data_IF_815506519837
#
_entry.id   IF_815506519837
#
_cell.length_a   1.000
_cell.length_b   1.000
_cell.length_c   1.000
_cell.angle_alpha   90.00
_cell.angle_beta   90.00
_cell.angle_gamma   90.00
#
_symmetry.space_group_name_H-M   'P 1'
#
loop_
_entity.id
_entity.type
_entity.pdbx_description
1 polymer ?
#
# COMPACT_ATOMS: atom_id res chain seq x y z
N UNK A 1 21.64 22.58 -8.96
CA UNK A 1 19.81 22.36 -8.35
C UNK A 1 20.30 21.87 -7.14
N UNK A 2 19.91 22.47 -5.87
CA UNK A 2 19.89 22.06 -4.58
C UNK A 2 18.85 20.57 -4.48
N UNK A 3 19.66 19.43 -3.91
CA UNK A 3 18.80 18.14 -4.21
C UNK A 3 17.24 19.00 -3.26
N UNK A 4 15.84 18.35 -3.77
CA UNK A 4 14.89 18.32 -2.95
C UNK A 4 15.27 17.74 -1.61
N UNK A 5 14.82 18.24 -0.95
CA UNK A 5 14.73 17.75 0.65
C UNK A 5 13.43 17.35 0.73
N UNK A 6 13.77 15.48 0.34
CA UNK A 6 12.67 14.31 0.69
C UNK A 6 12.13 14.91 2.00
N UNK A 7 11.83 15.68 2.53
CA UNK A 7 10.67 15.57 3.97
C UNK A 7 10.53 13.77 4.61
N UNK A 8 10.58 13.41 5.13
CA UNK A 8 10.15 12.09 5.64
C UNK A 8 8.89 11.92 5.52
N UNK A 9 7.50 11.64 5.14
CA UNK A 9 6.68 11.94 5.05
C UNK A 9 5.68 10.82 6.55
N UNK A 10 6.22 11.58 7.67
CA UNK A 10 5.90 10.71 8.84
C UNK A 10 4.36 10.28 9.56
N UNK A 11 3.46 10.65 8.60
CA UNK A 11 2.05 11.43 8.77
C UNK A 11 1.33 9.49 8.91
N UNK A 12 1.01 8.86 9.99
CA UNK A 12 0.41 7.97 10.21
C UNK A 12 -0.93 8.03 10.32
N UNK A 13 -1.28 9.24 9.78
CA UNK A 13 -2.85 10.21 10.24
C UNK A 13 -3.56 9.48 10.26
N UNK A 14 -3.83 8.61 9.13
CA UNK A 14 -4.81 7.95 8.31
C UNK A 14 -4.97 6.60 8.94
N UNK A 15 -3.89 6.11 9.69
CA UNK A 15 -4.00 4.87 10.28
C UNK A 15 -4.91 4.51 11.88
N UNK A 16 -5.59 5.46 12.38
CA UNK A 16 -5.63 5.19 13.69
C UNK A 16 -7.20 5.47 14.09
N UNK A 17 -7.37 6.57 12.78
CA UNK A 17 -8.79 7.64 13.54
C UNK A 17 -9.90 7.43 13.14
N UNK A 18 -9.60 6.56 11.18
CA UNK A 18 -10.55 6.20 10.53
C UNK A 18 -11.66 5.29 10.70
N UNK A 19 -13.25 5.37 10.77
CA UNK A 19 -13.65 3.99 11.46
C UNK A 19 -13.49 3.05 10.53
N UNK A 20 -13.60 2.57 9.14
CA UNK A 20 -13.81 1.97 8.33
C UNK A 20 -13.38 2.27 6.83
N UNK A 21 -12.61 1.36 6.02
CA UNK A 21 -11.83 1.22 5.31
C UNK A 21 -12.39 1.40 4.02
N UNK A 22 -13.71 0.68 4.27
CA UNK A 22 -14.96 0.75 2.89
C UNK A 22 -15.52 1.68 2.64
N UNK A 23 -15.55 2.64 3.57
CA UNK A 23 -16.14 3.89 3.46
C UNK A 23 -15.09 4.82 2.86
N UNK A 24 -13.47 4.41 3.03
CA UNK A 24 -12.92 5.27 2.74
C UNK A 24 -12.68 5.31 1.14
N UNK A 25 -13.02 3.57 1.00
CA UNK A 25 -12.36 3.34 -0.85
C UNK A 25 -14.40 4.09 -1.34
N UNK A 26 -15.41 4.40 -0.85
CA UNK A 26 -16.02 4.57 -1.52
C UNK A 26 -15.66 6.14 -1.34
N UNK A 27 -15.38 6.73 -0.79
CA UNK A 27 -14.95 8.18 -0.69
C UNK A 27 -14.17 8.53 -1.57
N UNK A 28 -13.09 7.64 -1.82
CA UNK A 28 -12.25 7.98 -2.77
C UNK A 28 -12.86 7.60 -4.13
N UNK A 29 -13.64 6.71 -4.19
CA UNK A 29 -14.36 6.73 -5.56
C UNK A 29 -14.95 7.81 -6.03
N UNK A 30 -15.50 7.81 -5.03
CA UNK A 30 -16.69 9.24 -5.45
C UNK A 30 -15.74 10.33 -5.86
N UNK A 31 -14.74 10.54 -5.03
CA UNK A 31 -13.63 11.85 -5.12
C UNK A 31 -13.42 11.95 -6.14
N UNK A 32 -12.94 10.66 -7.32
CA UNK A 32 -12.33 10.58 -8.77
C UNK A 32 -13.43 11.12 -9.69
N UNK A 33 -14.96 10.59 -9.47
CA UNK A 33 -15.99 11.12 -10.02
C UNK A 33 -16.68 12.42 -10.11
N UNK A 34 -15.86 13.07 -9.29
CA UNK A 34 -16.30 14.95 -8.61
C UNK A 34 -17.77 14.49 -8.29
N UNK A 35 -18.36 13.10 -7.46
CA UNK A 35 -19.66 13.38 -7.06
C UNK A 35 -19.69 13.15 -5.76
N UNK A 36 -18.81 13.30 -4.69
CA UNK A 36 -18.24 13.52 -3.60
C UNK A 36 -19.08 14.18 -2.18
N UNK A 37 -20.13 14.36 -2.50
CA UNK A 37 -21.16 14.89 -1.85
C UNK A 37 -21.90 13.74 -1.16
N UNK A 38 -21.64 12.85 -0.75
CA UNK A 38 -21.69 11.46 0.04
C UNK A 38 -22.27 11.97 1.16
N UNK A 39 -22.80 11.66 2.18
CA UNK A 39 -23.24 11.93 3.55
C UNK A 39 -22.67 10.96 4.02
N UNK A 40 -21.32 11.45 4.62
CA UNK A 40 -20.66 10.59 5.53
C UNK A 40 -21.11 10.92 6.92
N UNK A 41 -21.30 10.38 7.93
CA UNK A 41 -22.02 10.17 9.24
C UNK A 41 -20.40 10.40 10.30
N UNK A 42 -19.86 11.70 10.14
CA UNK A 42 -19.12 11.75 10.70
C UNK A 42 -19.44 13.19 12.03
N UNK A 43 -19.11 12.31 13.48
CA UNK A 43 -19.54 13.50 14.46
C UNK A 43 -19.06 14.64 14.58
N UNK A 44 -18.00 15.06 13.75
CA UNK A 44 -17.50 16.45 13.92
C UNK A 44 -16.86 17.06 12.47
N UNK A 45 -17.41 18.10 12.29
CA UNK A 45 -16.31 18.71 10.54
C UNK A 45 -14.85 18.64 11.14
N UNK A 46 -14.45 18.76 11.89
CA UNK A 46 -13.15 18.68 12.25
C UNK A 46 -12.45 16.81 12.12
N UNK A 47 -13.57 16.14 12.25
CA UNK A 47 -13.49 14.57 12.15
C UNK A 47 -13.44 14.64 10.32
N UNK A 48 -14.28 15.25 9.66
CA UNK A 48 -14.57 15.19 8.43
C UNK A 48 -13.46 15.47 7.55
N UNK A 49 -12.96 17.05 8.11
CA UNK A 49 -11.84 17.37 7.62
C UNK A 49 -10.14 16.74 7.45
N UNK A 50 -10.07 15.88 8.86
CA UNK A 50 -9.19 14.97 9.12
C UNK A 50 -8.95 13.69 7.96
N UNK A 51 -10.61 13.49 7.85
CA UNK A 51 -10.34 12.32 7.05
C UNK A 51 -10.37 12.69 5.54
N UNK A 52 -11.21 13.50 4.71
CA UNK A 52 -10.37 13.92 3.89
C UNK A 52 -9.15 14.34 3.68
N UNK A 53 -8.64 14.94 4.26
CA UNK A 53 -7.27 15.06 4.09
C UNK A 53 -6.42 14.01 4.11
N UNK A 54 -6.43 13.02 4.78
CA UNK A 54 -6.10 11.61 4.70
C UNK A 54 -6.15 11.24 3.70
N UNK A 55 -7.36 10.82 3.21
CA UNK A 55 -7.46 10.42 1.37
C UNK A 55 -7.03 11.27 0.68
N UNK A 56 -7.06 11.65 0.50
CA UNK A 56 -6.33 12.87 -0.71
C UNK A 56 -5.08 12.70 -0.85
N UNK A 57 -4.55 12.77 0.50
CA UNK A 57 -2.62 12.23 0.85
C UNK A 57 -2.16 11.01 -0.03
N UNK A 58 -3.01 10.07 1.09
CA UNK A 58 -2.86 8.51 1.09
C UNK A 58 -3.43 8.03 0.13
N UNK A 59 -4.68 8.01 -0.92
CA UNK A 59 -5.19 7.70 -1.85
C UNK A 59 -5.54 8.14 -2.75
N UNK A 60 -5.49 9.60 -3.18
CA UNK A 60 -5.86 10.15 -4.07
C UNK A 60 -4.61 11.00 -4.34
N UNK A 61 -3.47 10.52 -4.09
CA UNK A 61 -2.46 11.15 -4.29
C UNK A 61 -1.27 9.93 -5.67
N UNK A 62 -1.37 10.46 -7.24
CA UNK A 62 -1.26 9.61 -8.28
C UNK A 62 -0.02 9.91 -8.61
N UNK A 63 0.66 9.09 -9.58
CA UNK A 63 2.11 9.64 -10.15
C UNK A 63 1.81 9.91 -11.49
N UNK A 64 0.92 9.75 -12.07
CA UNK A 64 0.14 9.68 -13.60
C UNK A 64 -1.36 9.67 -14.17
N UNK A 65 -2.06 10.15 -14.85
CA UNK A 65 -3.21 9.44 -15.36
C UNK A 65 -3.16 7.71 -15.31
N UNK A 66 -2.58 7.44 -16.02
CA UNK A 66 -2.61 5.44 -16.12
C UNK A 66 -3.11 4.99 -14.61
N UNK A 67 -2.08 5.53 -13.64
CA UNK A 67 -2.12 5.17 -12.14
C UNK A 67 -3.50 5.77 -11.69
N UNK A 68 -4.34 7.20 -11.91
CA UNK A 68 -5.31 7.43 -11.50
C UNK A 68 -6.61 7.19 -12.01
N UNK A 69 -6.21 6.13 -12.90
CA UNK A 69 -7.88 5.82 -14.04
C UNK A 69 -7.57 4.06 -13.73
N UNK A 70 -6.88 3.74 -13.49
CA UNK A 70 -6.28 2.01 -12.81
C UNK A 70 -7.33 2.75 -11.44
N UNK A 71 -6.77 2.95 -10.90
CA UNK A 71 -7.52 3.26 -8.96
C UNK A 71 -9.02 3.45 -8.95
N UNK A 72 -9.10 4.08 -10.16
CA UNK A 72 -10.55 4.72 -10.33
C UNK A 72 -11.16 3.72 -10.65
N UNK A 73 -10.91 2.72 -11.67
CA UNK A 73 -11.88 1.36 -11.61
C UNK A 73 -11.85 0.70 -10.27
N UNK A 74 -10.75 0.47 -9.90
CA UNK A 74 -10.86 -0.45 -8.47
C UNK A 74 -11.32 0.28 -7.57
N UNK A 75 -11.72 1.41 -7.06
CA UNK A 75 -12.82 1.67 -6.02
C UNK A 75 -14.11 1.74 -6.67
N UNK A 76 -14.66 2.17 -8.21
CA UNK A 76 -15.73 2.19 -8.49
C UNK A 76 -15.94 0.86 -8.90
N UNK A 77 -15.85 -0.19 -9.46
CA UNK A 77 -16.27 -1.42 -9.90
C UNK A 77 -16.77 -2.27 -8.56
N UNK A 78 -17.90 -2.94 -9.22
CA UNK A 78 -18.68 -4.22 -8.47
C UNK A 78 -18.03 -5.40 -8.40
N UNK A 79 -17.22 -5.80 -9.74
CA UNK A 79 -16.89 -6.62 -9.83
C UNK A 79 -15.53 -7.37 -8.72
N UNK A 80 -14.66 -6.40 -7.87
CA UNK A 80 -13.81 -6.81 -6.67
C UNK A 80 -14.21 -6.70 -5.74
N UNK A 81 -13.95 -7.73 -4.71
CA UNK A 81 -14.93 -7.65 -3.77
C UNK A 81 -13.94 -6.90 -2.78
N UNK A 82 -14.60 -6.50 -1.57
CA UNK A 82 -13.83 -5.93 -0.70
C UNK A 82 -12.47 -6.28 -0.27
N UNK A 83 -11.99 -7.09 0.13
CA UNK A 83 -10.69 -7.70 0.25
C UNK A 83 -9.67 -7.89 -0.72
N UNK A 84 -10.05 -7.55 -1.75
CA UNK A 84 -9.06 -7.28 -3.03
C UNK A 84 -9.21 -5.70 -3.24
N UNK A 85 -10.19 -5.33 -3.12
CA UNK A 85 -10.23 -3.59 -2.93
C UNK A 85 -8.84 -3.07 -1.81
N UNK A 86 -9.19 -3.82 -0.91
CA UNK A 86 -8.47 -3.58 0.59
C UNK A 86 -6.65 -3.85 0.16
N UNK A 87 -6.56 -5.00 -0.38
CA UNK A 87 -5.04 -5.39 -0.83
C UNK A 87 -4.40 -4.52 -2.09
N UNK A 88 -5.06 -3.57 -3.03
CA UNK A 88 -4.94 -2.46 -3.82
C UNK A 88 -4.78 -1.53 -3.22
N UNK A 89 -5.17 -1.38 -1.94
CA UNK A 89 -5.50 0.15 -1.09
C UNK A 89 -4.62 -0.56 -0.35
N UNK A 90 -3.98 -1.19 0.21
CA UNK A 90 -2.60 -1.68 0.74
C UNK A 90 -1.47 -1.19 -0.03
N UNK A 91 -1.06 -1.55 -1.25
CA UNK A 91 -0.16 -1.03 -2.47
C UNK A 91 -0.59 0.29 -2.71
N UNK A 92 -1.50 1.22 -2.49
CA UNK A 92 -1.70 2.65 -2.89
C UNK A 92 -1.00 3.32 -1.56
N UNK A 93 -1.06 2.62 -0.41
CA UNK A 93 -0.61 3.13 0.74
C UNK A 93 0.72 3.13 0.91
N UNK A 94 1.75 1.79 0.34
CA UNK A 94 3.15 1.95 -0.02
C UNK A 94 3.65 2.78 -0.87
N UNK A 95 2.98 3.45 -2.09
CA UNK A 95 3.59 4.29 -3.03
C UNK A 95 3.58 5.68 -2.49
N UNK A 96 2.47 5.91 -1.21
CA UNK A 96 2.08 7.34 -1.16
C UNK A 96 2.68 7.73 0.50
N UNK A 97 3.21 6.22 1.21
CA UNK A 97 3.16 6.80 2.78
C UNK A 97 4.49 6.28 2.95
N UNK A 98 5.49 6.86 2.81
CA UNK A 98 6.97 6.17 2.87
C UNK A 98 7.58 5.54 4.52
N UNK A 99 6.64 6.17 5.87
CA UNK A 99 6.55 5.37 6.68
C UNK A 99 5.60 4.23 7.31
N UNK A 100 4.57 3.88 6.14
CA UNK A 100 4.37 3.06 5.83
C UNK A 100 5.06 1.72 5.08
N UNK A 101 5.61 2.35 3.70
CA UNK A 101 6.51 1.12 3.22
C UNK A 101 7.24 0.93 3.80
N UNK A 102 8.41 2.06 4.72
CA UNK A 102 9.47 1.54 5.16
C UNK A 102 9.34 0.25 6.42
N UNK A 103 8.35 0.71 7.04
CA UNK A 103 7.71 -0.78 8.35
C UNK A 103 7.01 -2.05 7.37
N UNK A 104 6.67 -2.00 6.48
CA UNK A 104 5.81 -2.91 5.88
C UNK A 104 7.08 -3.49 5.05
N UNK A 105 7.85 -3.07 4.70
CA UNK A 105 8.77 -3.77 3.87
C UNK A 105 10.33 -4.44 4.82
N UNK A 106 10.62 -3.49 6.00
CA UNK A 106 11.10 -4.14 6.96
C UNK A 106 11.13 -4.85 8.10
N UNK A 107 9.28 -4.56 8.57
CA UNK A 107 9.01 -6.05 9.12
C UNK A 107 8.26 -6.48 8.78
N UNK A 108 6.80 -6.01 8.34
CA UNK A 108 5.89 -6.69 7.55
C UNK A 108 6.05 -8.11 6.92
N UNK A 109 6.71 -7.75 5.74
CA UNK A 109 7.35 -8.43 4.12
C UNK A 109 8.36 -9.61 5.02
N UNK A 110 8.96 -9.17 5.52
CA UNK A 110 10.13 -10.03 6.51
C UNK A 110 9.41 -11.13 7.08
N UNK A 111 8.36 -11.02 7.78
CA UNK A 111 7.90 -11.95 8.28
C UNK A 111 6.61 -12.60 7.45
N UNK A 112 6.13 -12.07 6.45
CA UNK A 112 5.29 -13.09 6.03
C UNK A 112 6.33 -13.94 4.73
N UNK A 113 7.47 -13.88 4.25
CA UNK A 113 8.57 -14.13 3.75
C UNK A 113 9.22 -15.57 4.65
N UNK A 114 9.36 -15.18 5.87
CA UNK A 114 9.89 -16.21 7.15
C UNK A 114 8.77 -16.81 7.45
N UNK A 115 7.65 -16.82 6.92
CA UNK A 115 6.52 -18.35 7.66
C UNK A 115 5.85 -17.37 8.72
N UNK A 116 6.08 -16.21 9.30
CA UNK A 116 5.64 -16.44 10.74
C UNK A 116 3.95 -16.03 11.18
N UNK A 117 3.30 -16.48 12.01
CA UNK A 117 1.97 -16.79 12.12
C UNK A 117 1.82 -15.53 12.94
N UNK A 118 2.47 -14.78 13.56
CA UNK A 118 2.28 -13.29 13.98
C UNK A 118 3.25 -12.07 14.27
N UNK A 119 2.67 -11.32 14.37
CA UNK A 119 3.03 -9.63 14.71
C UNK A 119 3.89 -9.36 16.04
N UNK A 120 4.98 -9.22 16.08
CA UNK A 120 5.63 -7.86 17.62
C UNK A 120 5.73 -6.83 17.47
N UNK A 121 4.82 -6.36 18.64
CA UNK A 121 4.82 -4.68 18.36
C UNK A 121 6.25 -4.12 18.77
N UNK A 122 6.84 -5.17 19.83
CA UNK A 122 8.31 -4.70 20.48
C UNK A 122 9.04 -4.60 18.93
N UNK A 123 9.27 -5.68 18.03
CA UNK A 123 10.13 -5.58 16.81
C UNK A 123 9.55 -3.99 15.58
N UNK A 124 8.25 -4.15 15.87
CA UNK A 124 8.18 -2.49 15.05
C UNK A 124 8.87 -1.51 15.82
N UNK A 125 8.62 -1.61 17.15
CA UNK A 125 9.24 -0.53 18.03
C UNK A 125 10.97 -0.50 17.65
N UNK A 126 11.27 -1.50 18.00
CA UNK A 126 12.80 -1.84 18.00
C UNK A 126 13.19 -0.95 16.82
N UNK A 127 12.85 -1.00 15.43
CA UNK A 127 12.53 -0.99 14.14
C UNK A 127 12.71 0.53 13.75
N UNK A 128 11.50 1.36 14.58
CA UNK A 128 11.11 2.38 14.71
C UNK A 128 12.15 3.47 15.22
N UNK A 129 13.00 3.18 16.75
CA UNK A 129 13.81 3.31 17.28
C UNK A 129 14.95 3.38 16.36
N UNK A 130 16.07 2.46 15.39
CA UNK A 130 16.74 2.58 14.67
C UNK A 130 16.46 3.51 13.51
N UNK A 131 14.98 3.36 12.76
CA UNK A 131 14.72 4.46 11.81
C UNK A 131 15.05 6.14 12.08
N UNK A 132 14.60 6.77 13.68
CA UNK A 132 14.93 7.54 14.01
C UNK A 132 16.49 7.73 14.31
N UNK A 133 16.78 7.31 14.86
CA UNK A 133 18.71 7.06 14.72
C UNK A 133 19.45 7.92 13.89
N UNK A 134 18.98 7.05 12.58
CA UNK A 134 19.13 7.16 11.13
C UNK A 134 18.81 8.35 10.55
N UNK A 135 17.50 8.95 10.49
CA UNK A 135 16.89 10.42 10.67
C UNK A 135 16.95 11.19 11.65
N UNK A 136 17.96 11.00 12.51
CA UNK A 136 17.35 11.90 14.08
C UNK A 136 17.11 13.54 13.56
N UNK A 137 17.58 13.97 12.27
CA UNK A 137 17.63 15.62 12.02
C UNK A 137 15.81 15.59 11.58
N UNK A 138 15.43 14.40 11.27
CA UNK A 138 14.24 14.77 10.60
C UNK A 138 13.01 13.95 11.59
N UNK A 139 13.64 13.05 12.12
CA UNK A 139 12.38 12.45 12.94
C UNK A 139 12.98 12.52 14.59
N UNK A 140 12.48 13.80 14.99
CA UNK A 140 12.62 14.24 16.43
C UNK A 140 11.67 13.74 17.07
N UNK A 141 10.96 12.11 16.95
CA UNK A 141 9.84 11.67 17.43
C UNK A 141 10.17 11.48 18.91
N UNK A 142 8.82 11.10 20.37
CA UNK A 142 9.27 11.19 21.34
C UNK A 142 9.20 9.85 21.55
N UNK A 143 9.82 8.66 22.71
CA UNK A 143 9.07 7.62 22.38
C UNK A 143 7.84 6.99 22.56
N UNK A 144 6.78 7.80 23.54
CA UNK A 144 5.58 7.85 23.14
C UNK A 144 4.78 7.81 21.86
N UNK A 145 5.38 8.89 21.05
CA UNK A 145 4.84 8.80 19.62
C UNK A 145 5.61 7.41 18.56
N UNK A 146 6.87 7.07 18.97
CA UNK A 146 7.21 5.64 18.42
C UNK A 146 6.64 3.86 18.98
N UNK A 147 5.34 4.30 20.28
CA UNK A 147 4.76 3.66 20.73
C UNK A 147 3.30 3.60 20.09
N UNK A 148 3.02 4.76 19.85
CA UNK A 148 1.57 5.11 19.37
C UNK A 148 1.73 4.97 17.79
N UNK A 149 3.02 4.93 16.90
CA UNK A 149 3.29 5.12 15.14
C UNK A 149 3.19 2.92 15.46
N UNK A 150 4.07 2.42 16.62
CA UNK A 150 3.43 0.88 15.89
C UNK A 150 2.06 0.33 16.56
N UNK A 151 1.06 0.65 17.44
CA UNK A 151 0.77 0.26 17.58
C UNK A 151 -1.01 0.68 16.22
N UNK A 152 -0.09 1.84 16.22
CA UNK A 152 -1.84 2.62 14.67
C UNK A 152 -1.10 1.42 13.77
N UNK A 153 -0.30 1.09 13.16
CA UNK A 153 0.31 0.28 12.18
C UNK A 153 -0.36 -1.45 12.44
N UNK A 154 -0.34 -1.88 13.42
CA UNK A 154 -0.67 -3.04 13.86
C UNK A 154 -2.35 -3.01 13.62
N UNK A 155 -3.03 -1.75 13.92
CA UNK A 155 -4.11 -1.49 13.67
C UNK A 155 -4.02 -1.31 12.40
N UNK A 156 -3.93 -0.58 11.52
CA UNK A 156 -4.06 -0.69 10.44
C UNK A 156 -3.92 -2.19 9.57
N UNK A 157 -2.86 -2.83 9.78
CA UNK A 157 -2.58 -4.22 8.93
C UNK A 157 -4.14 -4.85 9.54
N UNK A 158 -4.23 -4.60 10.70
CA UNK A 158 -5.94 -5.35 11.05
C UNK A 158 -7.05 -4.89 9.83
N UNK A 159 -7.53 -3.68 9.78
CA UNK A 159 -7.87 -2.94 9.09
C UNK A 159 -7.96 -3.27 7.33
N UNK A 160 -6.74 -3.79 6.90
CA UNK A 160 -6.70 -3.95 5.33
C UNK A 160 -6.72 -5.29 5.64
N UNK A 161 -7.16 -6.03 6.65
CA UNK A 161 -7.33 -7.55 6.16
C UNK A 161 -6.43 -8.45 6.20
N UNK A 162 -4.91 -7.82 6.75
CA UNK A 162 -3.47 -8.39 6.38
C UNK A 162 -3.32 -9.09 7.87
N UNK A 163 -3.87 -8.70 9.09
CA UNK A 163 -3.94 -9.15 10.45
C UNK A 163 -5.01 -9.26 10.87
N UNK A 164 -5.33 -10.40 11.93
CA UNK A 164 -6.14 -10.65 12.53
C UNK A 164 -6.06 -10.58 14.42
N UNK A 165 -6.84 -11.03 14.99
CA UNK A 165 -6.91 -10.88 16.88
C UNK A 165 -6.88 -8.93 17.37
N UNK A 166 -6.78 -9.91 18.53
CA UNK A 166 -7.13 -8.27 19.54
C UNK A 166 -5.47 -8.44 20.18
N UNK A 167 -5.18 -8.91 21.16
CA UNK A 167 -4.13 -8.80 21.96
C UNK A 167 -2.74 -9.18 21.25
N UNK A 168 -3.04 -10.78 20.21
CA UNK A 168 -2.01 -10.78 19.27
C UNK A 168 -2.31 -11.01 17.72
N UNK A 169 -1.46 -10.09 16.94
CA UNK A 169 -1.86 -10.15 15.69
C UNK A 169 -1.20 -10.95 15.24
N UNK A 170 -2.41 -12.21 14.14
CA UNK A 170 -2.18 -12.96 13.57
C UNK A 170 -1.76 -12.53 12.08
N UNK A 171 -0.75 -12.78 11.11
CA UNK A 171 -0.68 -12.47 9.89
C UNK A 171 -1.81 -13.16 9.41
N UNK A 172 -2.46 -12.71 8.68
CA UNK A 172 -3.27 -13.06 7.69
C UNK A 172 -3.23 -13.24 6.13
N UNK A 173 -2.45 -13.96 5.45
CA UNK A 173 -1.82 -13.76 4.06
C UNK A 173 -3.30 -13.64 3.36
N UNK A 174 -3.10 -12.75 1.99
CA UNK A 174 -4.61 -12.41 1.18
C UNK A 174 -4.27 -14.09 -0.28
N UNK A 175 -5.92 -13.70 -0.37
CA UNK A 175 -5.57 -14.57 -1.56
C UNK A 175 -5.26 -13.66 -2.89
N UNK A 176 -4.36 -13.69 -3.82
CA UNK A 176 -3.41 -13.25 -4.83
C UNK A 176 -4.59 -13.91 -5.93
N UNK A 177 -5.39 -13.82 -6.18
CA UNK A 177 -6.32 -14.28 -7.47
C UNK A 177 -5.79 -13.49 -8.78
N UNK A 178 -5.97 -13.80 -10.01
CA UNK A 178 -5.42 -13.42 -11.20
C UNK A 178 -6.18 -12.27 -11.92
N UNK A 179 -6.95 -11.64 -11.24
CA UNK A 179 -7.64 -10.06 -11.02
C UNK A 179 -6.42 -9.09 -10.27
N UNK A 180 -6.41 -10.10 -8.85
CA UNK A 180 -5.95 -8.71 -8.13
C UNK A 180 -4.20 -8.78 -8.62
N UNK A 181 -3.80 -9.84 -9.25
CA UNK A 181 -2.39 -9.64 -9.79
C UNK A 181 -2.28 -9.05 -10.92
N UNK A 182 -2.92 -9.13 -12.11
CA UNK A 182 -3.41 -7.99 -12.98
C UNK A 182 -3.54 -6.80 -12.49
N UNK A 183 -3.88 -6.59 -12.00
CA UNK A 183 -4.04 -4.47 -10.97
C UNK A 183 -2.72 -5.00 -10.10
N UNK A 184 -2.18 -5.60 -9.41
CA UNK A 184 -0.47 -5.56 -8.88
C UNK A 184 0.41 -5.08 -9.96
N UNK A 185 0.15 -5.68 -11.22
CA UNK A 185 1.29 -5.77 -12.16
C UNK A 185 1.15 -4.19 -13.07
N UNK A 186 -0.32 -3.53 -13.25
CA UNK A 186 -0.74 -2.38 -14.01
C UNK A 186 -0.70 -1.57 -13.12
N UNK A 187 -0.73 -1.73 -11.42
CA UNK A 187 -0.54 -0.73 -10.76
C UNK A 187 1.23 -0.41 -10.53
N UNK A 188 1.87 -1.43 -10.53
CA UNK A 188 3.47 -1.21 -10.51
C UNK A 188 3.71 -0.36 -11.56
N UNK A 189 3.99 -0.59 -12.97
CA UNK A 189 3.96 0.11 -13.82
C UNK A 189 3.78 1.15 -14.59
N UNK A 190 2.16 1.60 -13.97
CA UNK A 190 1.77 3.51 -13.63
C UNK A 190 2.61 4.08 -12.62
N UNK A 191 2.74 3.19 -11.23
CA UNK A 191 3.08 4.12 -10.32
C UNK A 191 4.61 4.55 -10.28
N UNK A 192 5.27 3.50 -10.99
CA UNK A 192 7.29 3.23 -11.34
C UNK A 192 7.64 3.52 -12.39
N UNK A 193 6.77 4.18 -13.59
CA UNK A 193 7.17 4.21 -15.32
C UNK A 193 8.60 3.75 -15.58
N UNK A 194 9.76 4.37 -15.11
CA UNK A 194 10.70 4.53 -15.12
C UNK A 194 11.26 3.32 -14.78
N UNK A 195 10.77 1.88 -13.87
CA UNK A 195 11.20 0.75 -13.82
C UNK A 195 10.16 -0.63 -13.96
N UNK A 196 9.86 -1.11 -15.61
CA UNK A 196 8.96 -1.96 -15.78
C UNK A 196 9.89 -2.84 -15.84
N UNK A 197 10.38 -3.61 -14.55
CA UNK A 197 10.98 -4.46 -14.58
C UNK A 197 10.85 -5.49 -13.05
N UNK A 198 10.97 -6.70 -12.79
CA UNK A 198 10.87 -7.68 -11.92
C UNK A 198 11.34 -6.82 -10.19
N UNK A 199 12.38 -5.77 -10.97
CA UNK A 199 13.00 -4.85 -9.60
C UNK A 199 12.10 -3.77 -9.21
N UNK A 200 11.00 -3.40 -10.18
CA UNK A 200 10.08 -2.63 -9.70
C UNK A 200 9.46 -2.81 -7.90
N UNK A 201 9.55 -1.05 -7.25
CA UNK A 201 9.62 -1.49 -6.13
C UNK A 201 8.06 -1.73 -5.58
N UNK A 202 7.47 -1.69 -6.16
CA UNK A 202 5.97 -2.54 -5.23
C UNK A 202 6.10 -3.87 -5.47
N UNK A 203 6.50 -4.45 -6.13
CA UNK A 203 7.01 -6.10 -6.21
C UNK A 203 7.23 -6.91 -5.07
N UNK A 204 8.23 -5.94 -4.02
CA UNK A 204 8.14 -6.18 -2.82
C UNK A 204 7.37 -6.42 -1.80
N UNK A 205 5.67 -5.74 -2.05
CA UNK A 205 4.85 -6.07 -1.35
C UNK A 205 3.64 -6.51 -2.18
N UNK A 206 4.37 -7.99 -2.70
CA UNK A 206 3.37 -8.58 -4.04
C UNK A 206 2.96 -9.88 -3.40
N UNK A 207 3.51 -10.86 -2.11
CA UNK A 207 3.27 -11.28 -1.31
C UNK A 207 3.61 -12.57 -1.85
N UNK A 208 4.59 -12.38 -3.15
CA UNK A 208 5.24 -14.05 -3.55
C UNK A 208 6.40 -13.54 -3.74
N UNK A 209 7.32 -15.05 -3.57
CA UNK A 209 8.72 -14.56 -3.55
C UNK A 209 9.55 -14.26 -5.15
N UNK A 210 10.36 -14.33 -4.91
CA UNK A 210 11.23 -13.75 -6.75
C UNK A 210 10.53 -14.91 -7.60
N UNK A 211 11.16 -16.11 -7.42
CA UNK A 211 10.73 -17.04 -8.40
C UNK A 211 9.24 -16.96 -8.74
N UNK A 212 8.29 -17.29 -7.65
CA UNK A 212 7.33 -17.22 -7.93
C UNK A 212 6.34 -15.93 -8.78
N UNK A 213 6.66 -14.83 -7.89
CA UNK A 213 6.39 -13.85 -9.08
C UNK A 213 7.27 -14.14 -10.67
N UNK A 214 8.56 -14.24 -10.68
CA UNK A 214 8.58 -14.38 -12.33
C UNK A 214 7.72 -15.93 -13.37
N UNK A 215 7.32 -17.16 -12.35
CA UNK A 215 6.41 -17.63 -12.84
C UNK A 215 5.33 -17.22 -13.11
N UNK A 216 4.33 -16.42 -12.38
CA UNK A 216 3.41 -16.09 -12.52
C UNK A 216 3.43 -14.82 -13.40
N UNK A 217 4.39 -14.51 -13.69
CA UNK A 217 4.65 -12.85 -14.85
C UNK A 217 4.18 -13.82 -16.05
N UNK A 218 5.07 -14.76 -16.30
CA UNK A 218 5.47 -15.96 -17.54
C UNK A 218 4.43 -16.63 -17.75
N UNK A 219 3.68 -16.76 -17.15
CA UNK A 219 2.27 -17.50 -17.49
C UNK A 219 1.32 -17.39 -18.44
N UNK A 220 0.82 -18.53 -19.59
CA UNK A 220 0.84 -17.92 -20.86
C UNK A 220 -1.01 -17.18 -20.88
N UNK A 221 -1.98 -17.53 -19.95
CA UNK A 221 -2.76 -16.69 -19.61
C UNK A 221 -3.03 -15.04 -19.64
N UNK A 222 -1.39 -14.97 -18.97
CA UNK A 222 -1.41 -13.03 -19.28
C UNK A 222 -0.48 -12.82 -20.71
N UNK A 223 0.14 -13.32 -21.39
CA UNK A 223 0.36 -13.20 -22.49
C UNK A 223 -0.40 -12.03 -23.42
N UNK A 224 -1.57 -11.90 -23.78
CA UNK A 224 -2.17 -11.13 -23.92
C UNK A 224 -2.31 -9.81 -23.03
N UNK A 225 -2.00 -9.82 -22.14
CA UNK A 225 -1.82 -8.36 -21.29
C UNK A 225 -0.32 -7.95 -21.11
N UNK A 226 0.38 -8.08 -21.17
CA UNK A 226 1.99 -7.97 -20.90
C UNK A 226 2.90 -8.97 -21.95
N UNK A 227 4.29 -8.50 -22.51
CA UNK A 227 5.23 -9.03 -22.86
C UNK A 227 6.32 -9.27 -21.74
N UNK A 228 6.78 -10.37 -21.86
CA UNK A 228 7.93 -10.38 -21.29
C UNK A 228 9.22 -10.78 -22.10
N UNK A 229 9.94 -9.63 -21.59
CA UNK A 229 11.50 -9.76 -22.29
C UNK A 229 12.73 -9.80 -21.07
N UNK A 230 13.18 -11.00 -21.57
CA UNK A 230 14.68 -11.71 -20.36
C UNK A 230 15.95 -11.39 -20.62
N UNK A 231 16.52 -10.49 -20.26
CA UNK A 231 18.14 -10.02 -20.55
C UNK A 231 18.55 -10.63 -19.74
N UNK A 232 19.89 -12.32 -19.26
CA UNK A 232 19.97 -12.23 -18.08
C UNK A 232 19.13 -12.54 -17.36
N UNK A 233 19.71 -12.13 -15.64
CA UNK A 233 18.46 -11.91 -14.94
C UNK A 233 17.78 -10.79 -14.90
N UNK A 234 17.36 -9.73 -16.09
CA UNK A 234 16.59 -8.72 -15.73
C UNK A 234 15.19 -9.05 -16.60
N UNK A 235 14.22 -8.87 -15.95
CA UNK A 235 13.47 -8.96 -16.66
C UNK A 235 12.03 -8.01 -17.14
N UNK A 236 12.30 -7.50 -18.34
CA UNK A 236 11.27 -6.36 -18.72
C UNK A 236 9.79 -6.88 -18.72
N UNK A 237 8.75 -6.39 -18.24
CA UNK A 237 7.31 -5.62 -18.50
C UNK A 237 6.98 -4.75 -19.66
N UNK A 238 6.07 -5.52 -20.47
CA UNK A 238 5.84 -4.17 -21.33
C UNK A 238 4.00 -4.72 -21.63
N UNK A 239 3.43 -3.51 -21.22
CA UNK A 239 1.81 -4.19 -21.53
C UNK A 239 1.30 -4.02 -22.67
N UNK A 240 0.81 -4.96 -23.39
CA UNK A 240 -0.04 -4.81 -24.59
C UNK A 240 -0.50 -3.71 -24.91
N UNK A 241 -0.19 -2.89 -25.81
CA UNK A 241 -1.21 -1.78 -25.90
C UNK A 241 -2.98 -2.66 -26.29
N UNK A 242 -3.88 -1.92 -25.60
CA UNK A 242 -5.35 -2.46 -26.04
C UNK A 242 -5.26 -1.16 -27.15
#
# INVERSE_FOLDING_TARGET
MKPKKTSFNSNINVLGGVPDYATMIKYAGLSLQDTADGDFNFRTEKSLKRFVAAIKQDLLSFNNDQHKNLLGYVYNTDELRLDQKLLVLFWQLTINNQLFAQITENYFMKCVYAGRLSLNMNEILSFLYELRRMHAEELQWSDATLKITASKYLTLMKKLGLAEGTQTKEIKYPNIGDEVFIILVKLALAAYPDNPSIHNPLFKFSFLDEISLINRLKAIKFTPLWNITQIETDIKIELTHE
#
